data_IF_643941749372
#
_entry.id   IF_643941749372
#
_cell.length_a   1.000
_cell.length_b   1.000
_cell.length_c   1.000
_cell.angle_alpha   90.00
_cell.angle_beta   90.00
_cell.angle_gamma   90.00
#
_symmetry.space_group_name_H-M   'P 1'
#
loop_
_entity.id
_entity.type
_entity.pdbx_description
1 polymer ?
#
# COMPACT_ATOMS: atom_id res chain seq x y z
N UNK A 1 -9.62 -27.48 -10.95
CA UNK A 1 -10.01 -26.41 -11.39
C UNK A 1 -10.04 -25.65 -12.72
N UNK A 2 -9.28 -24.09 -12.41
CA UNK A 2 -9.37 -22.77 -13.36
C UNK A 2 -8.54 -24.09 -14.68
N UNK A 3 -7.64 -24.87 -14.79
CA UNK A 3 -7.44 -25.60 -16.10
C UNK A 3 -8.06 -26.41 -16.46
N UNK A 4 -9.30 -26.97 -16.32
CA UNK A 4 -10.38 -28.06 -16.10
C UNK A 4 -11.66 -27.59 -16.72
N UNK A 5 -11.51 -26.21 -16.92
CA UNK A 5 -12.85 -25.31 -17.35
C UNK A 5 -14.05 -25.38 -15.82
N UNK A 6 -13.33 -25.09 -15.05
CA UNK A 6 -14.50 -24.69 -14.19
C UNK A 6 -14.76 -26.39 -13.53
N UNK A 7 -14.59 -27.07 -13.74
CA UNK A 7 -15.25 -28.41 -13.65
C UNK A 7 -14.36 -29.13 -12.45
N UNK A 8 -14.81 -29.54 -11.63
CA UNK A 8 -14.11 -30.51 -10.79
C UNK A 8 -13.96 -32.31 -11.18
N UNK A 9 -12.63 -32.06 -11.21
CA UNK A 9 -11.95 -33.58 -11.93
C UNK A 9 -12.59 -35.10 -10.94
N UNK A 10 -13.09 -34.49 -9.59
CA UNK A 10 -13.73 -36.22 -9.05
C UNK A 10 -14.71 -36.51 -9.14
N UNK A 11 -15.78 -35.55 -8.88
CA UNK A 11 -17.08 -35.31 -9.27
C UNK A 11 -17.98 -35.12 -10.55
N UNK A 12 -17.10 -34.76 -11.31
CA UNK A 12 -17.48 -33.98 -12.77
C UNK A 12 -18.39 -32.91 -12.66
N UNK A 13 -18.55 -31.92 -11.45
CA UNK A 13 -19.06 -31.25 -11.40
C UNK A 13 -18.83 -29.60 -11.75
N UNK A 14 -19.71 -29.04 -12.43
CA UNK A 14 -19.43 -27.40 -13.14
C UNK A 14 -19.33 -26.82 -11.75
N UNK A 15 -18.23 -26.38 -11.01
CA UNK A 15 -18.05 -25.61 -9.61
C UNK A 15 -17.97 -23.94 -10.19
N UNK A 16 -17.26 -23.44 -11.19
CA UNK A 16 -17.66 -22.16 -12.07
C UNK A 16 -17.71 -23.04 -13.60
N UNK A 17 -18.48 -21.79 -13.99
CA UNK A 17 -18.75 -22.02 -15.51
C UNK A 17 -17.41 -21.71 -16.63
N UNK A 18 -17.03 -22.49 -17.23
CA UNK A 18 -15.76 -21.27 -18.11
C UNK A 18 -16.18 -20.68 -18.54
N UNK A 19 -16.96 -20.10 -19.11
CA UNK A 19 -17.50 -18.78 -19.61
C UNK A 19 -17.08 -17.46 -18.79
N UNK A 20 -16.91 -18.15 -17.27
CA UNK A 20 -16.73 -17.12 -16.20
C UNK A 20 -15.36 -16.99 -15.65
N UNK A 21 -14.43 -18.32 -15.72
CA UNK A 21 -13.08 -18.64 -16.00
C UNK A 21 -12.68 -17.60 -17.05
N UNK A 22 -13.32 -17.82 -18.42
CA UNK A 22 -12.54 -16.85 -19.42
C UNK A 22 -12.58 -14.79 -19.52
N UNK A 23 -14.35 -14.43 -18.78
CA UNK A 23 -14.17 -13.23 -18.26
C UNK A 23 -13.46 -12.67 -17.24
N UNK A 24 -13.49 -13.48 -16.44
CA UNK A 24 -12.31 -12.84 -14.78
C UNK A 24 -10.68 -13.03 -15.51
N UNK A 25 -10.48 -13.74 -16.29
CA UNK A 25 -8.99 -13.61 -16.68
C UNK A 25 -8.88 -13.65 -17.94
N UNK A 26 -9.81 -12.49 -18.52
CA UNK A 26 -9.41 -11.96 -20.10
C UNK A 26 -8.85 -10.41 -19.16
N UNK A 27 -8.08 -10.12 -19.87
CA UNK A 27 -7.50 -8.86 -19.52
C UNK A 27 -8.11 -7.78 -19.97
N UNK A 28 -8.44 -7.04 -19.36
CA UNK A 28 -9.59 -5.99 -19.35
C UNK A 28 -8.71 -4.71 -19.20
N UNK A 29 -7.64 -4.51 -18.90
CA UNK A 29 -6.67 -3.64 -18.40
C UNK A 29 -5.30 -3.67 -18.63
N UNK A 30 -4.82 -2.75 -19.74
CA UNK A 30 -3.27 -2.79 -19.62
C UNK A 30 -2.10 -2.32 -18.36
N UNK A 31 -1.96 -2.92 -17.57
CA UNK A 31 -1.20 -2.75 -16.58
C UNK A 31 0.61 -2.36 -16.96
N UNK A 32 1.07 -3.07 -17.96
CA UNK A 32 2.11 -2.60 -18.05
C UNK A 32 2.30 -2.95 -19.74
N UNK A 33 2.25 -1.15 -20.78
CA UNK A 33 2.08 -1.06 -21.81
C UNK A 33 3.70 -1.76 -22.89
N UNK A 34 4.55 -1.84 -21.79
CA UNK A 34 5.77 -2.67 -22.55
C UNK A 34 6.57 -3.55 -21.69
N UNK A 35 6.93 -4.18 -22.57
CA UNK A 35 7.53 -5.51 -22.05
C UNK A 35 9.07 -5.13 -20.85
N UNK A 36 8.92 -5.84 -19.71
CA UNK A 36 10.53 -5.15 -18.92
C UNK A 36 10.95 -6.87 -19.37
N UNK A 37 11.20 -7.12 -19.96
CA UNK A 37 12.69 -8.18 -20.24
C UNK A 37 12.07 -8.58 -21.67
N UNK A 38 13.23 -8.97 -22.46
CA UNK A 38 12.58 -9.57 -24.00
C UNK A 38 11.74 -10.95 -23.77
N UNK A 39 11.89 -11.41 -22.61
CA UNK A 39 10.83 -12.92 -22.53
C UNK A 39 9.58 -12.83 -22.12
N UNK A 40 9.35 -11.29 -21.81
CA UNK A 40 7.72 -11.01 -21.55
C UNK A 40 7.24 -10.35 -22.19
N UNK A 41 5.81 -10.61 -22.69
CA UNK A 41 4.77 -9.73 -23.57
C UNK A 41 4.78 -8.02 -22.58
N UNK A 42 4.02 -7.46 -23.46
CA UNK A 42 3.16 -6.46 -22.05
C UNK A 42 2.09 -7.02 -21.14
N UNK A 43 1.81 -6.62 -20.57
CA UNK A 43 0.88 -7.42 -19.39
C UNK A 43 -0.44 -6.68 -19.14
N UNK A 44 -1.32 -7.71 -19.02
CA UNK A 44 -2.65 -6.71 -18.93
C UNK A 44 -3.23 -7.55 -17.42
N UNK A 45 -4.31 -7.19 -16.78
CA UNK A 45 -5.13 -7.40 -15.92
C UNK A 45 -6.47 -7.67 -15.99
N UNK A 46 -6.81 -8.96 -14.90
CA UNK A 46 -8.45 -8.94 -15.60
C UNK A 46 -9.22 -8.51 -14.18
N UNK A 47 -10.52 -9.59 -14.02
CA UNK A 47 -10.89 -9.48 -12.73
C UNK A 47 -9.92 -10.25 -11.13
N UNK A 48 -9.13 -10.09 -10.62
CA UNK A 48 -8.35 -10.34 -9.82
C UNK A 48 -7.01 -11.61 -10.44
N UNK A 49 -6.30 -11.24 -12.17
CA UNK A 49 -5.86 -11.85 -12.94
C UNK A 49 -5.10 -11.35 -13.46
N UNK A 50 -3.59 -11.28 -13.37
CA UNK A 50 -2.18 -10.76 -14.09
C UNK A 50 -2.29 -11.29 -15.34
N UNK A 51 -2.45 -11.60 -16.68
CA UNK A 51 -2.84 -11.95 -17.57
C UNK A 51 -1.20 -11.68 -18.69
N UNK A 52 -0.52 -12.21 -19.16
CA UNK A 52 1.10 -11.78 -20.10
C UNK A 52 1.57 -13.26 -20.53
N UNK A 53 3.09 -12.91 -21.69
CA UNK A 53 2.94 -13.86 -22.11
C UNK A 53 4.89 -14.24 -21.73
N UNK A 54 5.43 -15.04 -21.48
CA UNK A 54 6.66 -15.79 -21.39
C UNK A 54 7.06 -16.37 -22.14
N UNK A 55 7.82 -16.03 -23.08
CA UNK A 55 8.17 -16.81 -24.67
C UNK A 55 7.53 -16.65 -25.25
N UNK A 56 6.28 -16.53 -25.44
CA UNK A 56 5.36 -16.78 -26.44
C UNK A 56 4.03 -18.01 -25.46
N UNK A 57 4.81 -18.19 -24.31
CA UNK A 57 3.67 -19.18 -24.01
C UNK A 57 2.76 -18.17 -22.86
N UNK A 58 1.42 -18.12 -23.37
CA UNK A 58 0.52 -17.68 -21.96
C UNK A 58 0.57 -17.92 -21.07
N UNK A 59 0.20 -16.85 -19.54
CA UNK A 59 0.32 -17.06 -18.52
C UNK A 59 -0.55 -16.18 -17.57
N UNK A 60 -1.61 -16.88 -17.03
CA UNK A 60 -2.21 -16.28 -16.00
C UNK A 60 -1.94 -16.50 -14.98
N UNK A 61 -1.50 -15.41 -13.91
CA UNK A 61 -1.03 -15.50 -12.39
C UNK A 61 -1.41 -14.74 -11.62
N UNK A 62 -1.28 -14.61 -10.30
CA UNK A 62 -1.75 -14.17 -9.35
C UNK A 62 -0.57 -14.17 -8.07
N UNK A 63 -0.16 -13.05 -7.46
CA UNK A 63 0.57 -13.02 -6.33
C UNK A 63 -0.32 -12.98 -4.99
N UNK A 64 0.13 -13.10 -4.00
CA UNK A 64 -0.53 -12.98 -2.50
C UNK A 64 0.71 -12.42 -1.57
N UNK A 65 0.57 -11.46 -0.74
CA UNK A 65 1.36 -10.96 0.41
C UNK A 65 0.82 -10.44 1.48
N UNK A 66 0.85 -11.47 2.61
CA UNK A 66 0.44 -10.79 4.33
C UNK A 66 1.55 -10.83 4.76
N UNK A 67 2.05 -10.08 6.06
CA UNK A 67 2.79 -10.08 7.04
C UNK A 67 2.97 -11.98 7.30
N UNK A 68 4.56 -12.20 6.87
CA UNK A 68 4.91 -13.54 6.83
C UNK A 68 4.46 -14.81 6.41
N UNK A 69 3.98 -14.50 5.06
CA UNK A 69 3.53 -15.14 3.68
C UNK A 69 3.16 -14.16 2.59
N UNK A 70 4.02 -15.12 1.88
CA UNK A 70 4.44 -14.79 0.29
C UNK A 70 3.33 -15.90 -0.75
N UNK A 71 3.16 -15.58 -1.47
CA UNK A 71 2.20 -16.81 -2.35
C UNK A 71 2.30 -16.30 -3.87
N UNK A 72 2.46 -17.08 -4.99
CA UNK A 72 2.37 -17.27 -6.52
C UNK A 72 1.84 -17.96 -6.95
N UNK A 73 0.32 -17.88 -7.49
CA UNK A 73 0.00 -18.83 -8.66
C UNK A 73 0.01 -18.84 -9.86
N UNK A 74 0.36 -19.62 -10.56
CA UNK A 74 0.32 -19.11 -12.21
C UNK A 74 0.15 -20.54 -12.85
N UNK A 75 -1.17 -20.10 -14.43
CA UNK A 75 -1.07 -21.31 -14.81
C UNK A 75 -0.94 -20.84 -16.39
N UNK A 76 0.12 -21.99 -16.90
CA UNK A 76 -0.17 -22.40 -18.81
C UNK A 76 -1.32 -22.89 -19.27
N UNK A 77 -2.36 -22.17 -19.37
CA UNK A 77 -3.60 -23.07 -20.28
C UNK A 77 -3.18 -23.73 -21.41
N UNK A 78 -2.77 -23.76 -22.33
CA UNK A 78 -1.84 -24.67 -23.45
C UNK A 78 -1.23 -25.35 -23.39
N UNK A 79 -0.76 -25.70 -22.16
CA UNK A 79 -0.29 -26.78 -21.68
C UNK A 79 -0.59 -27.12 -20.15
N UNK A 80 -2.46 -27.60 -19.56
CA UNK A 80 -2.60 -27.50 -18.95
C UNK A 80 -1.54 -27.74 -17.60
N UNK A 81 -0.23 -26.65 -17.72
CA UNK A 81 0.13 -26.62 -16.45
C UNK A 81 0.29 -25.44 -15.48
N UNK A 82 -0.21 -25.76 -14.13
CA UNK A 82 -0.21 -24.96 -12.85
C UNK A 82 0.76 -25.26 -11.82
N UNK A 83 1.36 -23.88 -11.38
CA UNK A 83 2.32 -24.09 -10.35
C UNK A 83 1.69 -22.84 -9.24
N UNK A 84 1.96 -23.57 -7.88
CA UNK A 84 2.03 -22.88 -7.06
C UNK A 84 2.98 -22.83 -6.14
N UNK A 85 3.33 -21.51 -5.86
CA UNK A 85 4.70 -21.81 -4.56
C UNK A 85 4.27 -20.58 -3.66
N UNK A 86 4.34 -21.07 -2.42
CA UNK A 86 4.52 -20.58 -1.04
C UNK A 86 5.10 -20.61 0.03
N UNK A 87 5.53 -18.88 0.64
CA UNK A 87 6.73 -19.09 1.20
C UNK A 87 6.16 -18.26 2.71
N UNK A 88 6.38 -18.66 3.49
CA UNK A 88 6.43 -18.62 5.02
C UNK A 88 7.25 -17.42 5.47
N UNK A 89 7.43 -16.54 4.76
CA UNK A 89 8.37 -15.02 4.70
C UNK A 89 7.91 -13.95 3.93
N UNK A 90 7.97 -12.84 4.41
CA UNK A 90 7.80 -11.83 3.93
C UNK A 90 8.16 -11.47 2.28
N UNK A 91 7.89 -10.58 1.44
CA UNK A 91 8.23 -10.55 0.19
C UNK A 91 9.44 -11.19 -0.28
N UNK A 92 8.84 -12.48 -0.92
CA UNK A 92 9.76 -13.52 -1.33
C UNK A 92 9.02 -13.78 -3.08
N UNK A 93 8.35 -12.49 -3.61
CA UNK A 93 7.69 -12.56 -4.53
C UNK A 93 9.05 -12.90 -5.86
N UNK A 94 10.16 -12.53 -5.79
CA UNK A 94 11.26 -12.58 -6.53
C UNK A 94 11.75 -14.26 -6.41
N UNK A 95 12.01 -14.96 -5.64
CA UNK A 95 12.22 -15.76 -4.95
C UNK A 95 11.21 -17.07 -5.77
N UNK A 96 9.77 -16.44 -5.40
CA UNK A 96 8.76 -17.60 -5.83
C UNK A 96 8.67 -17.55 -7.45
N UNK A 97 8.69 -16.68 -8.37
CA UNK A 97 9.21 -16.35 -9.98
C UNK A 97 10.46 -17.17 -10.10
N UNK A 98 11.08 -16.64 -9.40
CA UNK A 98 12.73 -17.53 -9.87
C UNK A 98 12.31 -19.15 -10.26
N UNK A 99 11.87 -19.23 -8.90
CA UNK A 99 11.29 -21.16 -8.76
C UNK A 99 10.07 -21.34 -10.10
N UNK A 100 9.33 -20.35 -10.35
CA UNK A 100 7.93 -20.85 -11.18
C UNK A 100 9.01 -20.55 -12.28
N UNK A 101 9.51 -19.92 -13.03
CA UNK A 101 9.94 -19.77 -14.16
C UNK A 101 11.17 -21.08 -14.42
N UNK A 102 11.93 -21.41 -13.48
CA UNK A 102 12.88 -22.43 -13.86
C UNK A 102 12.18 -23.96 -14.32
N UNK A 103 10.68 -23.78 -13.23
CA UNK A 103 10.00 -25.02 -13.44
C UNK A 103 9.44 -25.21 -15.56
N UNK A 104 8.89 -23.81 -15.34
CA UNK A 104 8.40 -23.53 -16.68
C UNK A 104 9.40 -23.88 -18.05
N UNK A 105 10.62 -23.60 -17.99
CA UNK A 105 11.78 -23.45 -18.42
C UNK A 105 12.10 -24.78 -18.79
N UNK A 106 12.17 -25.50 -17.59
CA UNK A 106 12.37 -27.12 -17.27
C UNK A 106 11.49 -27.72 -17.88
N UNK A 107 10.05 -27.46 -17.67
CA UNK A 107 8.32 -28.36 -18.29
C UNK A 107 8.82 -28.24 -19.57
N UNK A 108 9.04 -26.91 -20.64
CA UNK A 108 9.21 -26.64 -21.84
C UNK A 108 10.54 -26.99 -22.60
N UNK A 109 11.09 -27.58 -21.90
CA UNK A 109 12.52 -27.99 -22.55
C UNK A 109 13.48 -26.52 -22.85
N UNK A 110 13.47 -25.64 -22.36
CA UNK A 110 14.13 -24.27 -22.71
C UNK A 110 14.81 -24.11 -22.33
N UNK A 111 15.80 -22.92 -22.89
CA UNK A 111 17.00 -22.74 -22.07
C UNK A 111 17.03 -22.03 -20.78
N UNK A 112 17.42 -22.47 -19.75
CA UNK A 112 17.47 -22.00 -18.12
C UNK A 112 17.96 -20.59 -18.41
N UNK A 113 17.68 -19.45 -17.39
CA UNK A 113 17.48 -18.32 -17.27
C UNK A 113 18.80 -18.38 -15.86
N UNK A 114 19.69 -17.68 -15.40
CA UNK A 114 20.48 -17.29 -14.24
C UNK A 114 19.26 -17.02 -13.26
N UNK A 115 19.26 -17.82 -12.50
CA UNK A 115 18.17 -17.26 -10.96
C UNK A 115 18.94 -15.52 -10.62
N UNK A 116 17.90 -14.73 -10.39
CA UNK A 116 17.72 -12.60 -9.97
C UNK A 116 18.43 -12.14 -10.93
N UNK A 117 18.37 -12.73 -12.47
CA UNK A 117 18.46 -12.05 -13.89
C UNK A 117 17.00 -11.79 -14.32
N UNK A 118 15.81 -11.87 -13.44
CA UNK A 118 14.32 -12.35 -14.25
C UNK A 118 14.50 -10.75 -13.77
N UNK A 119 14.09 -9.48 -14.41
CA UNK A 119 13.55 -8.66 -13.90
C UNK A 119 12.27 -8.23 -14.26
N UNK A 120 11.46 -9.33 -13.71
CA UNK A 120 9.92 -9.06 -13.73
C UNK A 120 9.78 -7.88 -12.67
N UNK A 121 9.35 -6.80 -13.07
CA UNK A 121 8.90 -5.43 -12.35
C UNK A 121 8.46 -6.14 -11.43
N UNK A 122 8.60 -6.24 -10.31
CA UNK A 122 7.89 -5.86 -8.53
C UNK A 122 6.88 -4.84 -9.71
N UNK A 123 5.54 -5.31 -9.06
CA UNK A 123 4.45 -4.57 -9.47
C UNK A 123 4.43 -3.12 -9.38
N UNK A 124 4.71 -2.14 -10.31
CA UNK A 124 4.42 -0.94 -10.57
C UNK A 124 3.98 -0.22 -9.09
N UNK A 125 2.70 -1.00 -8.84
CA UNK A 125 2.09 -0.81 -7.39
C UNK A 125 2.91 -1.10 -6.06
N UNK A 126 3.81 -2.22 -5.75
CA UNK A 126 5.03 -2.24 -4.45
C UNK A 126 5.82 -1.76 -5.18
N UNK A 127 6.68 -1.11 -5.90
CA UNK A 127 8.01 -0.48 -5.75
C UNK A 127 7.68 0.95 -5.70
N UNK A 128 6.35 1.55 -6.00
CA UNK A 128 6.15 2.95 -5.64
C UNK A 128 5.80 2.96 -4.21
N UNK A 129 5.12 1.63 -3.55
CA UNK A 129 5.68 2.21 -2.15
C UNK A 129 6.85 1.96 -1.35
N UNK A 130 7.74 1.19 -1.80
CA UNK A 130 9.10 1.12 -1.46
C UNK A 130 10.07 2.73 -1.72
N UNK A 131 10.00 3.09 -2.34
CA UNK A 131 11.12 4.29 -3.22
C UNK A 131 10.86 5.55 -2.27
N UNK A 132 9.88 5.93 -1.76
CA UNK A 132 10.19 7.07 -0.73
C UNK A 132 10.82 6.65 0.33
N UNK A 133 11.19 5.49 1.14
CA UNK A 133 11.03 5.59 2.32
C UNK A 133 12.70 5.94 2.78
N UNK A 134 13.37 6.70 1.88
CA UNK A 134 15.14 7.06 1.69
C UNK A 134 14.52 8.48 1.87
N UNK A 135 14.73 9.24 3.62
CA UNK A 135 14.65 10.22 4.41
C UNK A 135 14.72 11.70 3.78
N UNK A 136 13.77 11.97 3.41
CA UNK A 136 13.73 13.11 3.20
C UNK A 136 14.50 14.28 4.51
N UNK A 137 14.95 14.52 4.13
CA UNK A 137 15.85 15.77 5.57
C UNK A 137 14.32 16.06 6.49
N UNK A 138 14.47 16.02 7.57
CA UNK A 138 13.56 16.75 8.33
C UNK A 138 14.03 18.18 8.51
N UNK A 139 12.68 18.82 8.39
CA UNK A 139 13.37 20.64 8.29
C UNK A 139 13.83 20.62 9.77
N UNK A 140 15.13 21.83 9.14
CA UNK A 140 15.51 22.66 10.88
C UNK A 140 14.60 23.67 10.80
N UNK A 141 13.86 23.89 10.59
CA UNK A 141 12.71 24.89 10.65
C UNK A 141 11.43 24.57 11.72
N UNK A 142 11.43 25.36 13.04
CA UNK A 142 10.58 25.14 14.12
C UNK A 142 9.20 24.85 13.00
N UNK A 143 8.51 24.07 14.03
CA UNK A 143 6.80 23.63 13.46
C UNK A 143 6.15 25.59 13.47
N UNK A 144 5.34 25.53 12.60
CA UNK A 144 4.64 27.29 12.58
C UNK A 144 3.55 26.93 13.48
N UNK A 145 2.87 26.16 13.73
CA UNK A 145 1.90 25.52 15.12
C UNK A 145 2.30 24.18 16.07
N UNK A 146 2.24 24.26 17.16
CA UNK A 146 2.38 23.61 18.12
C UNK A 146 1.52 22.01 17.49
N UNK A 147 1.73 20.88 17.43
CA UNK A 147 1.27 19.92 17.26
C UNK A 147 -0.33 19.29 17.54
N UNK A 148 -0.70 20.17 18.76
CA UNK A 148 -1.86 20.03 19.43
C UNK A 148 -2.56 21.05 18.92
N UNK A 149 -2.46 21.66 17.68
CA UNK A 149 -3.40 22.35 16.93
C UNK A 149 -3.86 21.41 15.39
N UNK A 150 -2.63 20.20 14.82
CA UNK A 150 -3.14 19.39 14.44
C UNK A 150 -4.07 17.95 14.75
N UNK A 151 -3.68 17.83 15.75
CA UNK A 151 -4.74 17.13 17.10
C UNK A 151 -5.87 16.91 16.74
N UNK A 152 -6.70 16.02 17.13
CA UNK A 152 -8.54 15.78 16.69
C UNK A 152 -8.75 15.15 15.45
N UNK A 153 -9.75 14.59 15.07
CA UNK A 153 -10.66 13.83 14.72
C UNK A 153 -10.96 14.59 13.44
N UNK A 154 -10.98 13.59 12.12
CA UNK A 154 -10.88 13.83 10.88
C UNK A 154 -11.89 13.04 10.09
N UNK A 155 -12.59 13.34 9.72
CA UNK A 155 -13.60 12.47 9.09
C UNK A 155 -13.69 13.18 7.15
N UNK A 156 -13.86 11.69 6.11
CA UNK A 156 -14.22 12.31 4.91
C UNK A 156 -15.37 10.56 4.57
N UNK A 157 -15.93 11.17 3.16
CA UNK A 157 -16.86 10.32 3.36
C UNK A 157 -16.19 8.96 2.37
N UNK A 158 -16.42 7.61 2.89
CA UNK A 158 -16.03 6.88 2.30
C UNK A 158 -14.78 5.99 3.32
N UNK A 159 -14.01 6.76 3.85
CA UNK A 159 -13.25 6.30 4.98
C UNK A 159 -13.57 6.40 6.46
N UNK A 160 -12.45 5.24 7.55
CA UNK A 160 -12.99 5.74 8.76
C UNK A 160 -12.71 6.79 9.35
N UNK A 161 -13.47 7.23 10.49
CA UNK A 161 -12.82 8.11 10.85
C UNK A 161 -11.43 8.16 11.74
N UNK A 162 -10.54 9.14 11.76
CA UNK A 162 -9.02 8.61 12.15
C UNK A 162 -8.93 10.12 12.95
N UNK A 163 -8.78 9.96 14.30
CA UNK A 163 -8.12 10.50 15.23
C UNK A 163 -6.46 10.40 15.42
N UNK A 164 -6.30 11.81 15.14
CA UNK A 164 -4.86 12.20 15.04
C UNK A 164 -4.45 12.74 16.75
N UNK A 165 -3.61 11.84 17.60
CA UNK A 165 -3.17 11.92 18.58
C UNK A 165 -1.53 12.40 18.67
N UNK A 166 -1.66 13.99 19.18
CA UNK A 166 -0.22 14.80 19.65
C UNK A 166 0.37 14.05 20.85
N UNK A 167 1.71 13.85 21.21
CA UNK A 167 2.25 12.97 22.46
C UNK A 167 1.91 13.92 23.84
N UNK A 168 1.66 15.07 23.39
CA UNK A 168 0.83 15.74 24.73
C UNK A 168 -0.74 15.60 24.84
N UNK A 169 -1.76 15.08 23.97
CA UNK A 169 -2.72 14.91 23.96
C UNK A 169 -3.03 13.80 25.41
N UNK A 170 -4.29 14.06 25.70
CA UNK A 170 -4.54 13.66 27.11
C UNK A 170 -5.76 12.50 27.52
N UNK A 171 -6.68 12.67 26.18
CA UNK A 171 -7.35 11.51 26.02
C UNK A 171 -7.32 9.95 26.17
N UNK A 172 -8.19 9.08 27.11
CA UNK A 172 -7.17 8.07 27.12
C UNK A 172 -7.03 6.99 26.00
N UNK A 173 -7.81 6.91 25.07
CA UNK A 173 -7.35 6.95 23.46
C UNK A 173 -5.83 6.72 22.87
N UNK A 174 -6.27 8.49 23.25
CA UNK A 174 -4.67 8.98 22.42
C UNK A 174 -3.36 8.13 23.75
N UNK A 175 -3.25 8.42 24.71
CA UNK A 175 -2.51 7.93 25.57
C UNK A 175 -2.07 6.56 25.42
N UNK A 176 -3.21 5.31 24.94
CA UNK A 176 -2.98 4.07 24.55
C UNK A 176 -2.18 3.49 22.99
N UNK A 177 -2.76 4.64 21.98
CA UNK A 177 -2.05 4.85 20.84
C UNK A 177 -0.75 5.32 20.95
N UNK A 178 -0.64 6.28 21.87
CA UNK A 178 1.24 6.58 21.92
C UNK A 178 1.68 5.38 22.68
N UNK A 179 1.12 4.35 23.93
CA UNK A 179 2.46 3.56 24.54
C UNK A 179 2.11 2.73 23.47
N UNK A 180 1.12 2.24 22.59
CA UNK A 180 1.57 1.28 21.35
C UNK A 180 2.56 1.35 20.70
N UNK A 181 3.33 2.85 20.26
CA UNK A 181 4.42 2.97 20.02
C UNK A 181 5.77 3.40 20.40
N UNK A 182 5.76 3.33 21.87
CA UNK A 182 6.93 3.80 22.79
C UNK A 182 7.73 2.36 22.30
N UNK A 183 7.61 0.99 22.20
CA UNK A 183 8.55 0.12 21.72
C UNK A 183 9.00 0.38 21.22
N UNK A 184 8.88 1.43 19.63
CA UNK A 184 9.48 0.97 17.92
C UNK A 184 10.08 2.48 17.81
N UNK A 185 9.69 3.17 18.18
CA UNK A 185 10.53 4.56 18.28
C UNK A 185 10.05 5.65 19.80
N UNK A 186 10.76 6.42 19.87
CA UNK A 186 10.99 7.53 21.32
C UNK A 186 9.80 8.41 20.55
N UNK A 187 9.09 8.49 21.92
CA UNK A 187 7.40 9.17 21.39
C UNK A 187 7.85 10.20 21.85
N UNK A 188 9.27 11.03 21.96
CA UNK A 188 9.31 12.56 23.05
C UNK A 188 9.91 12.88 21.35
N UNK A 189 10.10 12.65 20.03
CA UNK A 189 10.03 13.30 18.69
C UNK A 189 8.60 14.37 18.92
N UNK A 190 9.19 15.55 19.07
CA UNK A 190 8.04 17.10 19.05
C UNK A 190 7.44 16.99 17.75
N UNK A 191 7.40 16.33 16.69
CA UNK A 191 7.05 16.45 15.10
C UNK A 191 6.27 15.12 14.75
N UNK A 192 5.59 14.22 15.46
CA UNK A 192 5.21 13.23 15.09
C UNK A 192 3.57 13.44 15.50
N UNK A 193 2.11 12.77 14.91
CA UNK A 193 1.14 12.73 15.08
C UNK A 193 1.12 10.99 15.00
N UNK A 194 0.25 10.38 16.01
CA UNK A 194 0.06 9.31 16.08
C UNK A 194 -1.71 8.95 15.47
N UNK A 195 -1.90 7.61 15.14
CA UNK A 195 -3.30 7.15 14.91
C UNK A 195 -3.36 5.86 14.84
N UNK A 196 -4.43 5.32 15.26
CA UNK A 196 -5.25 4.46 14.82
C UNK A 196 -5.73 4.51 14.03
N UNK A 197 -5.76 3.51 13.24
CA UNK A 197 -6.64 3.43 12.10
C UNK A 197 -7.17 1.92 11.60
N UNK A 198 -8.96 1.93 11.87
CA UNK A 198 -9.04 0.20 11.64
C UNK A 198 -9.38 -0.35 10.05
N UNK A 199 -8.33 -0.10 9.37
CA UNK A 199 -7.97 -0.93 7.62
C UNK A 199 -7.89 -2.22 7.61
N UNK A 200 -8.14 -2.58 6.63
CA UNK A 200 -7.45 -3.98 6.36
C UNK A 200 -5.99 -4.24 5.81
N UNK A 201 -5.47 -3.10 5.91
CA UNK A 201 -4.27 -3.47 5.50
C UNK A 201 -3.20 -2.44 6.65
N UNK A 202 -3.80 -1.77 7.34
CA UNK A 202 -2.89 -0.67 8.35
C UNK A 202 -3.66 -0.70 9.91
N UNK A 203 -3.16 -0.81 10.83
CA UNK A 203 -3.56 -0.77 12.26
C UNK A 203 -3.60 0.48 12.83
N UNK A 204 -2.47 0.99 12.47
CA UNK A 204 -2.41 2.13 12.41
C UNK A 204 -1.24 3.59 11.83
N UNK A 205 -1.38 4.30 11.89
CA UNK A 205 -0.69 5.71 11.34
C UNK A 205 0.30 6.22 12.13
N UNK A 206 1.32 7.24 11.05
CA UNK A 206 1.97 8.20 11.89
C UNK A 206 2.18 9.50 10.86
N UNK A 207 2.33 10.66 11.25
CA UNK A 207 2.21 11.82 10.77
C UNK A 207 3.55 12.18 10.81
N UNK A 208 4.68 12.40 10.42
CA UNK A 208 6.00 13.15 10.39
C UNK A 208 5.84 14.61 9.95
N UNK A 209 5.87 15.42 10.70
CA UNK A 209 6.03 16.83 10.57
C UNK A 209 8.01 17.07 9.30
N UNK A 210 7.38 17.26 8.28
CA UNK A 210 8.17 17.52 7.12
C UNK A 210 8.42 19.25 7.16
N UNK A 211 8.04 20.05 6.45
CA UNK A 211 7.26 21.43 6.52
C UNK A 211 6.19 22.67 7.09
N UNK A 212 6.49 23.65 6.79
CA UNK A 212 5.36 24.40 7.26
C UNK A 212 3.61 23.54 7.91
N UNK A 213 2.77 23.65 7.10
CA UNK A 213 1.74 22.22 7.29
C UNK A 213 1.60 21.09 6.53
N UNK A 214 2.51 20.45 6.02
CA UNK A 214 3.09 19.09 5.40
C UNK A 214 3.97 18.39 6.34
N UNK A 215 3.25 17.04 5.84
CA UNK A 215 3.34 15.88 6.77
C UNK A 215 3.86 14.52 5.95
N UNK A 216 4.70 13.71 6.27
CA UNK A 216 4.93 12.34 6.36
C UNK A 216 3.66 11.33 6.71
N UNK A 217 2.98 11.11 5.82
CA UNK A 217 1.94 9.97 6.32
C UNK A 217 2.22 8.43 5.97
N UNK A 218 3.07 7.48 7.12
CA UNK A 218 3.09 6.26 7.11
C UNK A 218 2.42 5.67 7.60
N UNK A 219 2.07 4.12 7.37
CA UNK A 219 0.81 3.45 7.72
C UNK A 219 1.58 2.07 8.28
N UNK A 220 1.16 1.73 9.37
CA UNK A 220 1.87 -0.26 9.88
C UNK A 220 0.59 -1.16 10.35
N UNK A 221 1.43 -2.02 10.45
CA UNK A 221 0.58 -2.67 11.64
C UNK A 221 1.78 -3.62 12.67
N UNK A 222 1.23 -2.71 13.88
CA UNK A 222 1.74 -2.42 15.42
C UNK A 222 1.33 -3.74 16.15
N UNK A 223 2.42 -4.56 16.32
CA UNK A 223 2.45 -5.85 17.20
C UNK A 223 3.36 -5.60 18.43
N UNK A 224 2.72 -4.58 19.56
CA UNK A 224 3.55 -4.34 20.77
C UNK A 224 3.13 -5.22 22.11
N UNK A 225 2.67 -6.42 21.75
CA UNK A 225 2.64 -7.61 22.16
C UNK A 225 3.11 -9.01 21.83
N UNK A 226 3.67 -8.57 20.03
CA UNK A 226 4.64 -9.70 19.48
C UNK A 226 3.03 -10.67 18.99
N UNK A 227 3.51 -11.58 18.20
CA UNK A 227 2.56 -12.46 17.88
C UNK A 227 3.04 -13.45 18.09
N UNK A 228 2.02 -15.08 18.46
CA UNK A 228 1.91 -16.13 18.46
C UNK A 228 2.91 -16.92 19.53
N UNK A 229 4.19 -17.41 19.52
CA UNK A 229 4.86 -17.53 20.81
C UNK A 229 5.51 -16.61 21.34
N UNK A 230 6.42 -15.79 20.02
CA UNK A 230 7.26 -14.33 20.05
C UNK A 230 6.38 -13.32 20.53
N UNK A 231 6.29 -12.80 22.14
CA UNK A 231 5.92 -11.90 22.65
C UNK A 231 6.61 -10.44 22.90
N UNK A 232 7.84 -10.33 21.76
CA UNK A 232 8.63 -9.60 21.48
C UNK A 232 7.86 -8.02 20.52
N UNK A 233 8.17 -7.07 20.98
CA UNK A 233 7.46 -6.05 19.97
C UNK A 233 7.81 -6.24 18.60
N UNK A 234 7.04 -5.83 17.59
CA UNK A 234 7.32 -5.64 15.90
C UNK A 234 6.68 -5.09 15.45
N UNK A 235 6.72 -4.21 14.12
CA UNK A 235 5.84 -3.66 13.88
C UNK A 235 6.37 -3.99 12.07
N UNK A 236 5.07 -4.43 11.08
CA UNK A 236 5.18 -4.52 9.95
C UNK A 236 5.12 -3.10 8.90
N UNK A 237 6.24 -3.26 7.93
CA UNK A 237 5.80 -2.17 6.75
C UNK A 237 4.97 -2.92 5.48
N UNK A 238 3.92 -1.80 5.56
CA UNK A 238 2.88 -2.40 4.32
C UNK A 238 2.93 -1.25 3.57
N UNK A 239 3.11 0.11 3.76
CA UNK A 239 2.39 1.09 3.16
C UNK A 239 3.65 2.08 2.88
N UNK A 240 3.67 2.62 1.79
CA UNK A 240 4.81 3.78 1.22
C UNK A 240 4.23 5.07 1.94
N UNK A 241 5.41 6.35 1.78
CA UNK A 241 5.19 7.10 2.58
C UNK A 241 3.99 8.34 1.66
N UNK A 242 3.15 8.40 2.00
CA UNK A 242 2.40 9.47 1.29
C UNK A 242 2.18 10.99 2.18
N UNK A 243 2.16 12.29 1.26
CA UNK A 243 1.90 13.50 1.94
C UNK A 243 0.64 13.46 2.35
N UNK A 244 0.78 14.21 3.72
CA UNK A 244 -0.34 14.77 4.14
C UNK A 244 -0.58 16.19 4.86
N UNK A 245 -0.75 17.10 3.94
CA UNK A 245 -1.00 18.38 3.98
C UNK A 245 -2.21 19.14 4.56
N UNK A 246 -2.25 19.77 5.76
CA UNK A 246 -2.94 20.67 6.34
C UNK A 246 -3.02 22.08 5.56
N UNK A 247 -4.87 22.14 6.23
CA UNK A 247 -5.12 23.49 5.59
C UNK A 247 -5.55 24.03 7.13
N UNK A 248 -4.66 25.28 7.19
CA UNK A 248 -4.99 26.25 7.96
C UNK A 248 -5.76 27.72 7.72
N UNK A 249 -6.55 28.26 8.23
CA UNK A 249 -7.44 29.30 8.74
C UNK A 249 -6.46 30.49 9.77
N UNK A 250 -5.91 31.15 9.26
CA UNK A 250 -5.28 32.10 9.83
C UNK A 250 -6.32 33.57 10.45
N UNK A 251 -6.06 33.61 11.56
CA UNK A 251 -6.98 34.55 11.76
C UNK A 251 -6.52 36.21 10.99
N UNK A 252 -7.47 36.57 10.37
CA UNK A 252 -7.81 38.04 9.74
C UNK A 252 -7.37 38.94 10.73
N UNK A 253 -6.56 40.19 10.36
CA UNK A 253 -6.15 41.69 10.82
C UNK A 253 -7.45 41.89 11.49
N UNK A 254 -8.44 41.30 11.05
CA UNK A 254 -10.10 42.05 11.10
C UNK A 254 -10.72 41.44 12.48
N UNK A 255 -9.98 40.16 13.05
CA UNK A 255 -11.03 40.29 14.13
C UNK A 255 -11.94 38.93 14.05
N UNK A 256 -12.04 38.43 13.20
CA UNK A 256 -13.49 37.64 12.42
C UNK A 256 -13.61 36.04 13.53
N UNK A 257 -12.03 35.82 14.17
CA UNK A 257 -12.30 34.70 14.62
C UNK A 257 -11.90 34.94 15.82
N UNK A 258 -12.97 34.45 16.82
CA UNK A 258 -13.40 34.81 18.37
C UNK A 258 -11.95 34.53 19.33
N UNK A 259 -11.03 34.27 18.86
CA UNK A 259 -9.76 33.65 19.80
C UNK A 259 -7.75 34.17 19.07
N UNK A 260 -8.20 34.74 17.80
CA UNK A 260 -7.13 35.39 17.51
C UNK A 260 -5.98 33.25 16.90
N UNK A 261 -6.51 32.68 17.42
CA UNK A 261 -5.91 31.03 17.50
C UNK A 261 -6.17 30.58 15.91
N UNK A 262 -5.18 30.28 15.13
CA UNK A 262 -5.06 29.53 13.89
C UNK A 262 -5.70 28.13 13.84
N UNK A 263 -6.99 28.46 13.15
CA UNK A 263 -7.69 27.15 13.15
C UNK A 263 -7.35 25.96 11.56
N UNK A 264 -6.99 24.36 11.93
CA UNK A 264 -6.69 23.79 11.52
C UNK A 264 -8.08 23.29 10.62
N UNK A 265 -8.45 23.62 9.49
CA UNK A 265 -10.14 23.22 8.48
C UNK A 265 -10.11 21.52 8.43
N UNK A 266 -8.95 20.70 7.66
CA UNK A 266 -9.32 20.07 7.09
C UNK A 266 -7.46 19.55 7.13
N UNK A 267 -7.53 17.94 6.19
CA UNK A 267 -6.35 17.60 5.86
C UNK A 267 -6.57 16.90 4.28
N UNK A 268 -5.25 17.15 3.68
CA UNK A 268 -5.44 16.63 2.35
C UNK A 268 -4.60 15.40 2.16
N UNK A 269 -4.89 13.99 1.90
CA UNK A 269 -3.76 13.06 1.63
C UNK A 269 -3.59 13.19 0.39
N UNK A 270 -2.41 12.80 -0.47
CA UNK A 270 -1.78 13.39 -1.65
C UNK A 270 -0.36 11.93 -1.99
N UNK A 271 -0.21 12.09 -3.03
CA UNK A 271 1.08 11.31 -3.83
C UNK A 271 0.75 10.13 -3.36
N UNK A 272 -0.48 9.25 -3.00
CA UNK A 272 -0.46 7.56 -2.49
C UNK A 272 -0.15 6.94 -3.79
N UNK A 273 0.05 7.05 -5.25
CA UNK A 273 0.31 6.39 -6.22
C UNK A 273 2.27 6.65 -6.57
N UNK A 274 2.35 8.06 -6.09
CA UNK A 274 3.83 7.91 -6.11
C UNK A 274 3.98 8.35 -7.60
N UNK A 275 3.36 8.99 -8.45
CA UNK A 275 2.97 9.99 -9.53
C UNK A 275 2.11 11.18 -9.42
N UNK A 276 2.34 12.19 -10.48
CA UNK A 276 1.88 13.57 -10.41
C UNK A 276 0.14 12.65 -11.14
N UNK A 277 -0.65 12.74 -10.32
CA UNK A 277 -2.48 12.61 -10.24
C UNK A 277 -2.48 13.25 -11.24
N UNK A 278 -3.51 13.52 -12.49
CA UNK A 278 -4.77 14.54 -12.79
C UNK A 278 -5.13 15.64 -11.92
N UNK A 279 -5.45 14.98 -11.18
CA UNK A 279 -5.86 15.96 -9.38
C UNK A 279 -4.61 17.05 -9.42
N UNK A 280 -3.20 15.99 -8.74
CA UNK A 280 -2.43 17.36 -8.60
C UNK A 280 -2.05 18.41 -9.56
N UNK A 281 -2.41 18.09 -10.93
CA UNK A 281 -2.19 19.46 -11.75
C UNK A 281 -3.20 20.21 -12.16
N UNK A 282 -4.27 20.23 -11.37
CA UNK A 282 -5.84 21.19 -11.01
C UNK A 282 -5.58 22.35 -10.50
N UNK A 283 -5.80 23.69 -11.31
CA UNK A 283 -6.10 24.80 -10.20
C UNK A 283 -6.91 25.09 -9.19
N UNK A 284 -6.23 24.86 -8.08
CA UNK A 284 -7.07 24.77 -6.76
C UNK A 284 -6.76 24.92 -5.62
N UNK A 285 -6.58 24.67 -4.54
CA UNK A 285 -6.53 24.57 -3.17
C UNK A 285 -5.99 23.20 -2.58
N UNK A 286 -5.58 22.76 -1.67
CA UNK A 286 -5.41 21.46 -1.35
C UNK A 286 -6.47 20.69 -1.27
N UNK A 287 -7.73 20.61 -0.59
CA UNK A 287 -8.90 20.44 -1.03
C UNK A 287 -9.27 19.75 -2.10
N UNK A 288 -9.11 20.63 -3.41
CA UNK A 288 -10.09 20.57 -4.50
C UNK A 288 -8.67 19.33 -5.25
N UNK A 289 -7.74 19.37 -4.91
CA UNK A 289 -6.07 18.88 -5.17
C UNK A 289 -6.01 17.39 -4.68
N UNK A 290 -6.41 17.36 -3.41
CA UNK A 290 -5.87 16.02 -2.52
C UNK A 290 -6.85 14.87 -3.71
N UNK A 291 -6.38 13.63 -3.01
CA UNK A 291 -6.76 12.74 -3.70
C UNK A 291 -7.85 11.97 -2.55
N UNK A 292 -7.81 12.41 -1.62
CA UNK A 292 -8.85 12.11 -0.19
C UNK A 292 -8.69 12.96 0.75
N UNK A 293 -9.64 13.85 0.97
CA UNK A 293 -10.05 15.14 1.88
C UNK A 293 -10.20 14.62 3.08
N UNK A 294 -10.16 14.96 4.35
CA UNK A 294 -10.75 15.20 5.38
C UNK A 294 -11.02 16.59 6.14
N UNK A 295 -11.93 16.60 6.39
CA UNK A 295 -12.58 17.36 7.29
C UNK A 295 -12.32 17.82 8.89
N UNK A 296 -11.73 18.41 9.47
CA UNK A 296 -11.23 18.35 11.11
C UNK A 296 -12.67 18.59 12.17
N UNK A 297 -13.08 17.98 12.95
CA UNK A 297 -14.37 18.43 13.49
C UNK A 297 -13.69 18.37 15.24
#
# INVERSE_FOLDING_TARGET
MLLNGGINPATNATVVPESVIAEVTTAHTIISGRATSPELSISGYGMGWRRESYRGYETIQHGGGIPGISTEVIFLPSKQLGIVVLANADQKDSAEFDIIYRIIEDFLNLERKTPGTRHISSDPLSVSFAKNATGRSLSTRPLTLSLEHYAGTYISPGYPNITFCAPSSRSLDCRDVIKQFQPFEGVSVSSTLYARIPSLWISHGRLRWKEGHSFALSGTNLFPHGYGSDESPFETWEAGEATAEFVVEEADSAGSLSSGIPRVIGLGIMDLSGEVTERSRLPGGIEERAEIWFTKV
#
